data_IF_154404996660
#
_entry.id   IF_154404996660
#
_cell.length_a   1.000
_cell.length_b   1.000
_cell.length_c   1.000
_cell.angle_alpha   90.00
_cell.angle_beta   90.00
_cell.angle_gamma   90.00
#
_symmetry.space_group_name_H-M   'P 1'
#
loop_
_entity.id
_entity.type
_entity.pdbx_description
1 polymer ?
#
# COMPACT_ATOMS: atom_id res chain seq x y z
N UNK A 1 -1.33 3.10 22.27
CA UNK A 1 -1.56 2.90 20.86
C UNK A 1 -0.84 2.75 19.99
N UNK A 2 0.23 1.82 19.55
CA UNK A 2 1.39 1.72 18.77
C UNK A 2 0.90 2.16 16.69
N UNK A 3 1.65 2.95 16.36
CA UNK A 3 1.24 3.12 14.75
C UNK A 3 2.19 2.35 14.11
N UNK A 4 2.19 1.31 13.24
CA UNK A 4 3.15 0.95 12.70
C UNK A 4 2.81 0.66 10.78
N UNK A 5 4.33 1.19 10.23
CA UNK A 5 4.09 1.20 8.86
C UNK A 5 4.35 0.11 8.49
N UNK A 6 3.45 -0.67 7.36
CA UNK A 6 3.65 -2.13 6.66
C UNK A 6 4.01 -2.11 5.61
N UNK A 7 5.08 -2.39 4.79
CA UNK A 7 5.40 -2.38 3.44
C UNK A 7 6.10 -3.42 3.34
N UNK A 8 6.86 -3.75 1.78
CA UNK A 8 7.51 -4.59 1.14
C UNK A 8 7.26 -4.94 -0.24
N UNK A 9 8.12 -5.16 -0.74
CA UNK A 9 7.98 -5.62 -2.87
C UNK A 9 6.48 -6.11 -2.92
N UNK A 10 6.62 -5.65 -4.36
CA UNK A 10 5.65 -6.62 -5.40
C UNK A 10 5.38 -7.88 -5.10
N UNK A 11 4.10 -8.74 -4.54
CA UNK A 11 3.98 -9.69 -4.74
C UNK A 11 4.36 -10.69 -3.17
N UNK A 12 5.26 -9.86 -2.03
CA UNK A 12 5.62 -10.21 -0.99
C UNK A 12 4.24 -10.68 -0.11
N UNK A 13 2.68 -10.54 -0.50
CA UNK A 13 1.80 -10.74 0.64
C UNK A 13 1.55 -10.01 1.76
N UNK A 14 1.71 -8.67 1.63
CA UNK A 14 1.50 -7.90 2.30
C UNK A 14 -0.12 -7.77 2.88
N UNK A 15 -1.13 -7.59 1.82
CA UNK A 15 -2.56 -7.92 1.99
C UNK A 15 -2.86 -8.52 2.52
N UNK A 16 -2.32 -10.18 3.12
CA UNK A 16 -2.51 -11.04 3.75
C UNK A 16 -1.80 -10.74 4.77
N UNK A 17 -0.40 -10.19 4.75
CA UNK A 17 0.04 -10.19 6.22
C UNK A 17 -1.18 -8.92 6.77
N UNK A 18 -1.48 -7.67 6.34
CA UNK A 18 -3.13 -7.18 6.57
C UNK A 18 -3.87 -7.35 7.18
N UNK A 19 -4.35 -8.24 6.64
CA UNK A 19 -5.89 -9.16 6.69
C UNK A 19 -5.70 -10.10 8.41
N UNK A 20 -4.47 -11.25 7.98
CA UNK A 20 -4.32 -11.91 9.41
C UNK A 20 -3.97 -10.66 10.50
N UNK A 21 -3.56 -9.57 10.53
CA UNK A 21 -3.18 -8.81 11.71
C UNK A 21 -4.55 -8.69 12.23
N UNK A 22 -5.57 -7.84 10.85
CA UNK A 22 -7.19 -7.00 11.01
C UNK A 22 -7.98 -8.23 11.99
N UNK A 23 -8.07 -9.73 11.40
CA UNK A 23 -9.01 -10.71 11.90
C UNK A 23 -8.52 -11.39 13.41
N UNK A 24 -7.28 -11.41 13.54
CA UNK A 24 -6.70 -12.16 14.36
C UNK A 24 -6.19 -11.31 15.73
N UNK A 25 -5.97 -9.94 15.55
CA UNK A 25 -5.22 -8.88 16.80
C UNK A 25 -6.45 -7.92 17.03
N UNK A 26 -6.04 -7.25 18.30
CA UNK A 26 -6.62 -5.91 18.30
C UNK A 26 -5.65 -5.06 17.82
N UNK A 27 -6.02 -4.95 16.43
CA UNK A 27 -5.37 -4.01 15.61
C UNK A 27 -6.45 -3.20 14.18
N UNK A 28 -6.15 -1.68 13.98
CA UNK A 28 -6.67 -1.36 12.55
C UNK A 28 -5.68 -1.21 11.38
N UNK A 29 -6.19 -1.51 10.57
CA UNK A 29 -5.36 -1.82 9.29
C UNK A 29 -5.69 -0.82 8.17
N UNK A 30 -5.17 0.50 7.84
CA UNK A 30 -5.15 1.44 7.08
C UNK A 30 -4.90 0.58 5.84
N UNK A 31 -5.10 0.55 4.53
CA UNK A 31 -4.79 0.16 3.41
C UNK A 31 -4.52 1.45 2.43
N UNK A 32 -3.70 1.78 2.13
CA UNK A 32 -3.16 2.87 1.28
C UNK A 32 -3.93 3.29 0.28
N UNK A 33 -4.04 1.95 -0.68
CA UNK A 33 -4.40 1.66 -2.00
C UNK A 33 -5.87 1.95 -1.92
N UNK A 34 -6.69 1.43 -1.13
CA UNK A 34 -7.85 1.49 -0.81
C UNK A 34 -8.58 2.67 -0.15
N UNK A 35 -7.92 3.34 0.40
CA UNK A 35 -7.99 4.60 0.77
C UNK A 35 -7.55 5.76 -0.35
N UNK A 36 -6.42 5.46 -1.42
CA UNK A 36 -6.50 6.41 -2.61
C UNK A 36 -7.40 6.08 -3.28
N UNK A 37 -8.14 4.73 -3.63
CA UNK A 37 -8.91 4.25 -4.43
C UNK A 37 -10.41 4.82 -4.17
N UNK A 38 -10.69 4.78 -2.60
CA UNK A 38 -12.07 5.46 -2.16
C UNK A 38 -11.76 7.18 -2.78
N UNK A 39 -10.82 8.40 -2.26
CA UNK A 39 -10.45 9.61 -2.34
C UNK A 39 -11.14 9.75 -3.94
N UNK A 40 -10.56 8.85 -4.76
CA UNK A 40 -10.75 8.76 -6.21
C UNK A 40 -11.96 8.79 -6.66
N UNK A 41 -13.39 8.53 -5.66
CA UNK A 41 -14.21 8.41 -5.98
C UNK A 41 -15.28 9.74 -6.33
N UNK A 42 -15.98 9.63 -7.69
CA UNK A 42 -17.05 10.76 -7.70
C UNK A 42 -17.42 11.27 -6.60
N UNK A 43 -17.01 12.83 -6.45
CA UNK A 43 -17.23 13.73 -5.14
C UNK A 43 -16.22 13.60 -3.91
N UNK A 44 -15.02 12.68 -3.85
CA UNK A 44 -13.93 12.50 -3.02
C UNK A 44 -13.24 13.72 -3.29
N UNK A 45 -11.94 14.52 -2.78
CA UNK A 45 -11.23 14.93 -2.54
C UNK A 45 -9.72 15.00 -3.94
N UNK A 46 -9.95 13.66 -3.96
CA UNK A 46 -8.57 13.71 -5.63
C UNK A 46 -9.59 13.61 -6.63
N UNK A 47 -10.89 13.53 -7.19
CA UNK A 47 -11.17 13.27 -8.06
C UNK A 47 -11.23 14.50 -9.16
N UNK A 48 -11.97 15.44 -8.42
CA UNK A 48 -11.92 16.92 -9.73
C UNK A 48 -10.70 17.04 -10.26
N UNK A 49 -9.31 16.98 -9.23
CA UNK A 49 -7.96 17.09 -9.48
C UNK A 49 -7.52 16.41 -10.68
N UNK A 50 -7.60 15.15 -10.55
CA UNK A 50 -7.53 14.27 -11.36
C UNK A 50 -7.87 14.40 -12.96
N UNK A 51 -9.56 14.86 -12.68
CA UNK A 51 -10.09 15.44 -14.02
C UNK A 51 -9.53 16.53 -14.55
N UNK A 52 -9.26 17.57 -14.09
CA UNK A 52 -8.45 18.67 -14.31
C UNK A 52 -7.05 18.34 -15.20
N UNK A 53 -6.46 17.64 -14.49
CA UNK A 53 -5.13 16.94 -14.80
C UNK A 53 -5.14 16.62 -16.18
N UNK A 54 -5.67 15.05 -15.85
CA UNK A 54 -6.26 14.15 -17.56
C UNK A 54 -6.85 14.28 -17.82
N UNK A 55 -8.06 15.28 -18.03
CA UNK A 55 -9.08 15.82 -19.12
C UNK A 55 -10.20 14.76 -18.83
N UNK A 56 -11.28 14.89 -19.48
CA UNK A 56 -12.50 14.77 -19.52
C UNK A 56 -12.38 12.88 -20.38
N UNK A 57 -11.29 13.12 -21.01
CA UNK A 57 -11.08 11.35 -20.97
C UNK A 57 -10.44 10.64 -20.10
N UNK A 58 -10.12 11.20 -19.04
CA UNK A 58 -10.17 10.25 -17.89
C UNK A 58 -11.61 9.69 -17.36
N UNK A 59 -12.67 10.18 -17.60
CA UNK A 59 -14.18 9.78 -17.18
C UNK A 59 -14.69 9.21 -18.31
N UNK A 60 -15.02 7.63 -17.41
CA UNK A 60 -16.27 6.92 -18.35
C UNK A 60 -17.21 7.44 -18.16
N UNK A 61 -18.65 6.75 -19.14
CA UNK A 61 -19.99 7.53 -19.09
C UNK A 61 -20.33 7.18 -17.77
N UNK A 62 -20.26 6.84 -16.76
CA UNK A 62 -21.18 6.44 -15.82
C UNK A 62 -20.13 7.33 -14.78
N UNK A 63 -20.00 8.18 -14.90
CA UNK A 63 -19.14 9.70 -14.06
C UNK A 63 -17.99 8.77 -13.46
N UNK A 64 -17.31 7.90 -13.75
CA UNK A 64 -16.39 7.36 -12.71
C UNK A 64 -14.63 7.52 -13.58
N UNK A 65 -13.73 7.68 -12.79
CA UNK A 65 -12.60 7.98 -13.59
C UNK A 65 -12.26 6.49 -14.42
N UNK A 66 -11.53 6.43 -15.27
CA UNK A 66 -11.45 5.82 -16.09
C UNK A 66 -9.62 5.11 -15.56
N UNK A 67 -9.60 4.24 -14.91
CA UNK A 67 -8.37 4.14 -14.03
C UNK A 67 -7.69 3.09 -14.84
N UNK A 68 -8.29 2.14 -15.85
CA UNK A 68 -7.25 1.57 -16.86
C UNK A 68 -6.90 2.91 -17.92
N UNK A 69 -7.76 3.64 -18.37
CA UNK A 69 -7.21 4.78 -18.92
C UNK A 69 -6.05 5.66 -18.53
N UNK A 70 -5.84 5.87 -17.54
CA UNK A 70 -5.20 6.90 -16.37
C UNK A 70 -3.95 5.81 -16.43
N UNK A 71 -3.72 4.50 -16.08
CA UNK A 71 -2.89 4.01 -15.93
C UNK A 71 -2.01 3.82 -16.86
N UNK A 72 -2.87 3.84 -18.15
CA UNK A 72 -1.90 3.47 -19.63
C UNK A 72 -0.96 5.01 -19.94
N UNK A 73 -1.90 5.77 -19.51
CA UNK A 73 -1.32 7.26 -19.42
C UNK A 73 -0.14 7.54 -18.63
N UNK A 74 0.03 7.36 -17.34
CA UNK A 74 0.75 7.40 -16.43
C UNK A 74 1.90 6.58 -16.51
N UNK A 75 1.76 5.22 -16.94
CA UNK A 75 2.82 4.03 -17.37
C UNK A 75 3.55 4.52 -18.16
N UNK A 76 3.26 5.57 -19.44
CA UNK A 76 3.96 5.95 -20.52
C UNK A 76 5.21 7.17 -20.25
N UNK A 77 4.23 7.65 -19.44
CA UNK A 77 4.93 9.08 -18.92
C UNK A 77 5.30 9.35 -17.59
N UNK A 78 6.48 9.47 -17.25
CA UNK A 78 6.91 9.61 -15.48
C UNK A 78 6.47 10.91 -15.10
N UNK A 79 6.35 11.54 -16.16
CA UNK A 79 5.87 13.46 -15.70
C UNK A 79 4.05 12.82 -15.13
N UNK A 80 3.73 12.43 -16.08
CA UNK A 80 2.13 12.87 -15.84
C UNK A 80 1.78 10.96 -14.43
N UNK A 81 2.96 10.36 -14.38
CA UNK A 81 3.16 9.57 -12.77
C UNK A 81 3.45 10.52 -11.86
N UNK A 82 3.94 11.23 -11.70
CA UNK A 82 4.29 12.39 -11.24
C UNK A 82 3.60 13.47 -10.66
N UNK A 83 2.18 13.88 -11.71
CA UNK A 83 1.63 14.79 -11.04
C UNK A 83 0.20 13.81 -10.48
N UNK A 84 -0.07 12.49 -11.17
CA UNK A 84 -0.88 11.85 -10.42
C UNK A 84 -0.61 11.39 -8.73
N UNK A 85 0.63 10.67 -8.68
CA UNK A 85 1.56 10.82 -7.60
C UNK A 85 1.11 11.71 -6.33
N UNK A 86 1.31 13.56 -7.09
CA UNK A 86 1.41 14.54 -6.85
C UNK A 86 0.10 14.63 -6.09
N UNK A 87 -0.80 14.37 -6.46
CA UNK A 87 -2.74 14.94 -6.27
C UNK A 87 -2.53 13.70 -5.38
N UNK A 88 -2.57 12.46 -5.18
CA UNK A 88 -2.86 11.20 -4.58
C UNK A 88 -2.32 11.15 -3.33
N UNK A 89 -0.71 11.07 -3.12
CA UNK A 89 -0.86 11.04 -1.77
C UNK A 89 -0.23 11.86 -0.33
N UNK A 90 -0.67 13.09 -1.01
CA UNK A 90 -1.24 14.07 0.47
C UNK A 90 -2.48 14.26 0.86
N UNK A 91 -2.78 13.59 -0.16
CA UNK A 91 -4.37 13.56 0.53
C UNK A 91 -4.71 12.27 1.06
N UNK A 92 -3.76 11.17 0.92
CA UNK A 92 -3.65 10.06 1.44
C UNK A 92 -3.48 10.10 2.54
N UNK A 93 -1.91 10.39 3.05
CA UNK A 93 -1.28 10.59 4.31
C UNK A 93 -2.11 11.38 4.68
N UNK A 94 -2.83 12.54 4.62
CA UNK A 94 -3.36 13.44 5.53
C UNK A 94 -5.01 12.91 5.84
N UNK A 95 -5.64 11.73 5.68
CA UNK A 95 -6.42 11.13 5.30
C UNK A 95 -6.66 10.28 6.20
N UNK A 96 -5.25 9.27 6.42
CA UNK A 96 -4.65 8.76 7.31
C UNK A 96 -4.37 8.74 8.95
N UNK A 97 -3.82 9.89 8.97
CA UNK A 97 -3.59 10.93 9.98
C UNK A 97 -4.69 11.03 10.69
N UNK A 98 -5.91 11.54 9.84
CA UNK A 98 -6.77 12.14 10.55
C UNK A 98 -7.77 10.67 11.23
N UNK A 99 -7.63 9.45 10.31
CA UNK A 99 -7.93 8.18 11.16
C UNK A 99 -7.23 7.57 11.76
N UNK A 100 -5.96 7.77 12.27
CA UNK A 100 -5.08 7.77 13.34
C UNK A 100 -5.64 8.09 14.60
N UNK A 101 -5.87 9.69 14.62
CA UNK A 101 -6.43 10.41 15.59
C UNK A 101 -7.72 9.38 15.66
N UNK A 102 -8.48 9.13 15.10
CA UNK A 102 -9.68 8.85 15.43
C UNK A 102 -9.89 7.43 16.15
N UNK A 103 -9.06 6.64 15.70
CA UNK A 103 -8.58 5.10 16.28
C UNK A 103 -8.39 5.53 17.65
N UNK A 104 -7.45 6.58 18.09
CA UNK A 104 -6.43 6.96 19.41
C UNK A 104 -7.83 7.10 19.93
N UNK A 105 -8.50 8.10 19.92
CA UNK A 105 -9.70 8.70 20.41
C UNK A 105 -10.92 7.43 21.09
N UNK A 106 -10.65 6.73 20.19
CA UNK A 106 -11.93 5.22 20.60
C UNK A 106 -11.07 4.41 21.58
N UNK A 107 -9.73 4.19 21.62
CA UNK A 107 -9.20 3.37 22.66
C UNK A 107 -9.56 1.82 22.71
N UNK A 108 -10.04 1.58 21.20
CA UNK A 108 -10.70 0.28 21.29
C UNK A 108 -9.08 -0.81 20.72
N UNK A 109 -8.14 0.02 20.03
CA UNK A 109 -7.04 -0.95 19.66
C UNK A 109 -5.64 -0.44 20.49
N UNK A 110 -5.04 -1.64 20.32
CA UNK A 110 -3.59 -1.13 20.79
C UNK A 110 -2.48 -1.35 19.54
N UNK A 111 -3.06 -1.25 18.33
CA UNK A 111 -2.04 -1.40 17.23
C UNK A 111 -2.95 -0.70 15.75
N UNK A 112 -1.97 0.07 15.17
CA UNK A 112 -2.45 0.85 14.29
C UNK A 112 -1.90 0.66 12.94
N UNK A 113 -2.27 -0.50 11.92
CA UNK A 113 -1.03 -0.78 10.98
C UNK A 113 -1.40 0.55 9.78
N UNK A 114 -0.76 1.05 9.19
CA UNK A 114 -0.39 1.62 7.58
C UNK A 114 0.13 0.64 6.86
N UNK A 115 -0.87 -0.07 5.63
CA UNK A 115 -0.07 -0.66 4.69
C UNK A 115 0.48 -0.04 3.72
N UNK A 116 1.55 0.13 3.09
CA UNK A 116 1.84 0.80 1.89
C UNK A 116 2.96 0.26 1.08
N UNK A 117 2.64 0.00 -0.02
CA UNK A 117 4.36 -0.49 -1.08
C UNK A 117 5.28 0.75 -1.57
N UNK A 118 4.71 1.93 -0.81
CA UNK A 118 5.69 3.38 -1.20
C UNK A 118 5.70 3.94 0.21
N UNK A 119 5.95 3.18 1.35
CA UNK A 119 6.27 3.78 2.34
C UNK A 119 7.39 4.67 2.68
N UNK A 120 8.35 4.44 1.57
CA UNK A 120 9.71 5.23 1.77
C UNK A 120 9.07 6.92 1.09
N UNK A 121 8.46 6.75 -0.24
CA UNK A 121 8.07 8.06 -0.86
C UNK A 121 6.83 8.92 0.22
N UNK A 122 6.05 8.15 0.48
CA UNK A 122 5.14 8.98 1.35
C UNK A 122 5.66 9.92 2.60
N UNK A 123 6.58 9.44 3.00
CA UNK A 123 7.24 9.89 4.22
C UNK A 123 6.78 9.91 5.78
N UNK A 124 5.95 8.61 5.93
CA UNK A 124 5.35 8.03 7.05
C UNK A 124 5.44 8.36 8.11
N UNK A 125 7.01 8.83 8.17
CA UNK A 125 7.88 8.82 9.34
C UNK A 125 6.98 9.74 10.61
N UNK A 126 6.55 10.75 10.06
CA UNK A 126 5.49 11.67 11.00
C UNK A 126 4.25 11.22 11.70
N UNK A 127 4.34 9.68 11.67
CA UNK A 127 2.58 9.25 11.41
C UNK A 127 3.18 7.60 12.54
N UNK A 128 4.03 7.14 11.69
CA UNK A 128 4.57 5.45 12.10
C UNK A 128 5.66 5.67 13.04
N UNK A 129 5.27 5.01 14.54
CA UNK A 129 6.02 4.99 15.09
C UNK A 129 8.00 3.60 15.02
N UNK A 130 7.17 2.99 14.35
CA UNK A 130 7.92 2.06 13.47
C UNK A 130 7.47 1.52 12.08
N UNK A 131 8.24 0.85 11.23
CA UNK A 131 8.23 0.12 10.17
C UNK A 131 8.62 -1.58 10.03
N UNK A 132 7.64 -1.95 9.68
CA UNK A 132 8.02 -3.34 9.28
C UNK A 132 8.08 -4.19 7.93
N UNK A 133 8.94 -4.55 7.41
CA UNK A 133 9.15 -5.01 6.24
C UNK A 133 8.40 -6.57 5.70
N UNK A 134 7.90 -7.20 4.88
CA UNK A 134 7.24 -8.45 4.72
C UNK A 134 8.17 -8.81 3.46
N UNK A 135 9.03 -9.61 4.08
CA UNK A 135 9.67 -10.33 3.14
C UNK A 135 9.12 -11.71 2.17
N UNK A 136 9.31 -11.58 1.11
CA UNK A 136 8.94 -13.50 0.89
C UNK A 136 10.48 -14.15 -0.43
N UNK A 137 10.67 -15.10 -1.03
CA UNK A 137 11.38 -15.36 -1.71
C UNK A 137 10.57 -15.13 -3.28
N UNK A 138 12.00 -14.39 -4.03
CA UNK A 138 11.62 -14.06 -5.57
C UNK A 138 10.86 -15.12 -6.26
N UNK A 139 11.18 -16.45 -6.21
CA UNK A 139 10.58 -17.07 -6.95
C UNK A 139 8.80 -17.17 -6.42
N UNK A 140 8.71 -17.10 -5.23
CA UNK A 140 7.34 -17.05 -4.46
C UNK A 140 6.55 -15.91 -5.23
N UNK A 141 7.01 -14.61 -5.36
CA UNK A 141 6.66 -13.58 -5.48
C UNK A 141 6.55 -13.84 -6.83
N UNK A 142 7.66 -14.09 -7.56
CA UNK A 142 6.85 -14.26 -8.97
C UNK A 142 5.22 -15.16 -9.23
N UNK A 143 5.71 -15.98 -9.00
CA UNK A 143 4.09 -17.51 -8.53
C UNK A 143 3.07 -16.36 -8.73
N UNK A 144 3.03 -15.80 -7.20
CA UNK A 144 1.98 -15.30 -6.87
C UNK A 144 1.55 -13.92 -7.77
N UNK A 145 2.67 -13.48 -8.45
CA UNK A 145 2.29 -12.36 -9.45
C UNK A 145 1.80 -13.04 -10.60
N UNK A 146 1.80 -14.11 -11.28
CA UNK A 146 1.47 -14.66 -12.13
C UNK A 146 -0.02 -15.22 -11.93
N UNK A 147 -0.08 -16.01 -10.55
CA UNK A 147 -1.40 -16.47 -10.27
C UNK A 147 -2.89 -15.61 -9.90
N UNK A 148 -2.02 -14.63 -9.54
CA UNK A 148 -3.01 -13.66 -9.00
C UNK A 148 -3.18 -12.44 -9.76
N UNK A 149 -2.55 -11.95 -10.38
CA UNK A 149 -2.51 -10.58 -11.94
C UNK A 149 -2.33 -10.92 -13.43
N UNK A 150 -2.12 -12.49 -13.20
CA UNK A 150 -1.64 -12.75 -14.67
C UNK A 150 -0.82 -11.91 -15.38
N UNK A 151 0.35 -11.98 -14.92
CA UNK A 151 1.30 -11.25 -15.22
C UNK A 151 2.33 -12.00 -16.30
N UNK A 152 2.96 -10.89 -16.98
CA UNK A 152 4.37 -12.05 -17.35
C UNK A 152 5.20 -11.91 -17.68
N UNK A 153 6.50 -12.79 -17.32
CA UNK A 153 7.52 -12.64 -16.76
C UNK A 153 8.39 -11.83 -17.28
N UNK A 154 8.60 -10.76 -18.36
CA UNK A 154 8.44 -9.73 -18.95
C UNK A 154 8.56 -8.60 -17.85
N UNK A 155 6.76 -8.50 -17.85
CA UNK A 155 6.14 -7.61 -16.67
C UNK A 155 6.58 -7.72 -15.39
N UNK A 156 6.81 -8.48 -14.83
CA UNK A 156 7.31 -8.85 -13.41
C UNK A 156 8.50 -8.32 -13.19
N UNK A 157 9.46 -8.65 -14.33
CA UNK A 157 10.97 -8.36 -14.07
C UNK A 157 11.19 -6.39 -14.28
N UNK A 158 10.14 -6.31 -14.98
CA UNK A 158 10.29 -4.59 -15.37
C UNK A 158 9.54 -3.86 -14.06
N UNK A 159 8.75 -4.00 -13.41
CA UNK A 159 7.97 -4.07 -12.17
C UNK A 159 9.20 -4.27 -10.90
N UNK A 160 9.89 -5.38 -10.69
CA UNK A 160 10.78 -5.78 -9.81
C UNK A 160 11.65 -4.98 -10.14
N UNK A 161 12.62 -4.63 -10.98
CA UNK A 161 14.03 -3.98 -11.62
C UNK A 161 13.62 -2.43 -11.17
N UNK A 162 12.45 -2.49 -10.86
CA UNK A 162 11.95 -0.76 -10.63
C UNK A 162 11.58 -0.17 -9.63
N UNK A 163 11.52 -1.65 -8.74
CA UNK A 163 11.44 -1.22 -7.07
C UNK A 163 12.74 -0.61 -6.50
N UNK A 164 12.60 -0.16 -5.00
CA UNK A 164 13.82 0.11 -4.22
C UNK A 164 14.07 -1.43 -4.07
N UNK A 165 15.21 -1.16 -4.06
CA UNK A 165 16.45 -2.01 -3.39
C UNK A 165 15.78 -2.48 -1.71
N UNK A 166 15.81 -4.16 -1.41
CA UNK A 166 15.86 -4.26 -0.42
C UNK A 166 16.36 -4.03 0.62
N UNK A 167 17.43 -3.41 0.65
CA UNK A 167 18.40 -2.67 1.54
C UNK A 167 18.05 -2.13 2.00
N UNK A 168 17.08 -0.87 1.13
CA UNK A 168 16.98 0.20 1.50
C UNK A 168 15.72 -0.14 2.36
N UNK A 169 14.94 -1.10 2.71
CA UNK A 169 13.69 -1.44 3.21
C UNK A 169 14.17 -1.72 4.65
N UNK A 170 15.35 -2.99 4.78
CA UNK A 170 16.30 -3.10 5.61
C UNK A 170 16.61 -1.91 6.78
N UNK A 171 17.04 -0.71 6.14
CA UNK A 171 17.64 0.12 7.25
C UNK A 171 16.58 0.87 7.24
N UNK A 172 15.41 0.56 7.10
CA UNK A 172 13.96 1.77 7.83
C UNK A 172 13.26 0.89 8.36
N UNK A 173 13.48 -0.39 8.59
CA UNK A 173 12.25 -1.18 9.02
C UNK A 173 13.23 -2.04 10.22
N UNK A 174 12.59 -1.76 11.46
CA UNK A 174 12.92 -3.23 12.47
C UNK A 174 12.41 -3.96 12.66
N UNK A 175 11.59 -4.57 12.25
CA UNK A 175 10.86 -5.92 12.06
C UNK A 175 10.79 -6.76 10.48
N UNK A 176 11.09 -7.77 10.31
CA UNK A 176 11.13 -8.37 9.09
C UNK A 176 9.86 -9.60 9.35
N UNK A 177 8.86 -9.74 8.69
CA UNK A 177 8.03 -10.75 8.52
C UNK A 177 8.45 -11.69 7.45
N UNK A 178 8.51 -12.54 7.40
CA UNK A 178 8.88 -13.37 6.35
C UNK A 178 7.38 -14.51 5.70
N UNK A 179 7.28 -14.11 4.62
CA UNK A 179 6.14 -14.62 4.18
C UNK A 179 6.57 -15.87 3.25
N UNK A 180 6.86 -16.94 3.70
CA UNK A 180 7.64 -17.74 2.39
C UNK A 180 6.53 -18.99 1.22
N UNK A 181 4.90 -18.64 2.32
CA UNK A 181 3.78 -19.03 1.73
C UNK A 181 3.24 -20.02 2.85
N UNK A 182 3.66 -20.14 4.29
CA UNK A 182 3.08 -20.52 5.52
C UNK A 182 2.77 -19.91 6.07
N UNK A 183 0.94 -19.25 5.91
CA UNK A 183 0.01 -18.62 7.03
C UNK A 183 0.17 -19.05 8.53
N UNK A 184 0.72 -20.28 8.99
CA UNK A 184 0.63 -20.53 10.52
C UNK A 184 2.01 -20.00 10.82
N UNK A 185 3.29 -19.72 10.16
CA UNK A 185 4.45 -18.91 10.52
C UNK A 185 4.15 -17.48 9.99
N UNK A 186 3.52 -17.28 9.19
CA UNK A 186 3.28 -15.72 9.70
C UNK A 186 2.62 -15.37 10.86
N UNK A 187 1.37 -15.89 11.18
CA UNK A 187 1.10 -16.01 12.36
C UNK A 187 1.35 -15.85 13.60
N UNK A 188 2.65 -17.10 13.77
CA UNK A 188 3.23 -17.36 14.63
C UNK A 188 4.29 -15.83 15.08
N UNK A 189 4.81 -15.90 14.15
CA UNK A 189 5.25 -14.22 13.99
C UNK A 189 5.00 -12.70 14.32
N UNK A 190 3.20 -12.86 14.53
CA UNK A 190 2.88 -11.98 14.38
C UNK A 190 2.02 -11.89 16.05
N UNK A 191 2.11 -13.57 16.64
CA UNK A 191 1.75 -13.53 17.69
C UNK A 191 3.03 -12.82 18.75
N UNK A 192 4.05 -13.42 18.56
CA UNK A 192 4.89 -12.85 19.05
C UNK A 192 5.25 -11.57 19.39
N UNK A 193 4.92 -10.76 17.94
CA UNK A 193 5.49 -9.23 18.40
C UNK A 193 4.60 -8.58 18.67
N UNK A 194 2.75 -9.07 18.66
CA UNK A 194 1.63 -7.96 18.97
C UNK A 194 1.11 -8.99 20.05
N UNK A 195 1.33 -8.66 21.25
CA UNK A 195 1.08 -9.00 22.47
C UNK A 195 -0.22 -7.93 23.46
#
# INVERSE_FOLDING_TARGET
MKVIGLTGGVGCGKSTVANIIKENFQASVLIADDIGAMLMQPGQSCYKEIVAAFGEKAVLENGQLDRKGIAAMVFADDVQLSVLNGIIHPKVKEYIKKEVLKIQNEKLHQYVFIESAIILECGYEDVCDEFWYVSAPYEERVRRLKVSRGYSDAKIQAIMSNQKEEKQFQQLCSVVLENDGDLEKIYSQLKILLV
#
